data_IF_548377472096
#
_entry.id   IF_548377472096
#
_cell.length_a   1.000
_cell.length_b   1.000
_cell.length_c   1.000
_cell.angle_alpha   90.00
_cell.angle_beta   90.00
_cell.angle_gamma   90.00
#
_symmetry.space_group_name_H-M   'P 1'
#
loop_
_entity.id
_entity.type
_entity.pdbx_description
1 polymer ?
#
# COMPACT_ATOMS: atom_id res chain seq x y z
N UNK A 1 -16.81 -37.75 -6.23
CA UNK A 1 -17.22 -36.61 -7.17
C UNK A 1 -15.67 -35.73 -7.14
N UNK A 2 -15.62 -35.43 -8.24
CA UNK A 2 -14.53 -34.35 -8.85
C UNK A 2 -14.48 -33.19 -8.11
N UNK A 3 -14.09 -32.31 -7.70
CA UNK A 3 -14.35 -30.65 -7.31
C UNK A 3 -14.16 -30.55 -8.60
N UNK A 4 -14.58 -29.45 -9.26
CA UNK A 4 -14.80 -28.54 -9.96
C UNK A 4 -13.37 -27.54 -9.53
N UNK A 5 -12.55 -27.37 -10.48
CA UNK A 5 -11.82 -26.45 -10.34
C UNK A 5 -11.81 -24.99 -10.34
N UNK A 6 -11.83 -24.21 -9.28
CA UNK A 6 -12.03 -22.53 -9.59
C UNK A 6 -11.21 -22.04 -10.43
N UNK A 7 -11.34 -21.50 -11.43
CA UNK A 7 -10.21 -20.43 -12.11
C UNK A 7 -9.49 -19.80 -11.36
N UNK A 8 -8.80 -19.83 -11.63
CA UNK A 8 -7.06 -18.73 -10.57
C UNK A 8 -8.01 -17.31 -10.99
N UNK A 9 -8.73 -16.97 -12.03
CA UNK A 9 -8.79 -15.32 -12.20
C UNK A 9 -10.01 -14.82 -10.86
N UNK A 10 -10.82 -15.88 -10.79
CA UNK A 10 -11.93 -16.10 -9.69
C UNK A 10 -11.47 -15.91 -8.61
N UNK A 11 -10.49 -17.12 -8.11
CA UNK A 11 -9.41 -17.55 -7.20
C UNK A 11 -9.09 -15.66 -6.60
N UNK A 12 -8.59 -14.92 -7.39
CA UNK A 12 -7.68 -13.99 -7.05
C UNK A 12 -8.69 -12.41 -7.34
N UNK A 13 -9.78 -12.38 -8.06
CA UNK A 13 -11.16 -11.46 -7.36
C UNK A 13 -11.44 -11.56 -6.39
N UNK A 14 -11.53 -12.99 -5.72
CA UNK A 14 -12.68 -13.38 -4.72
C UNK A 14 -11.59 -12.67 -3.53
N UNK A 15 -10.07 -12.68 -3.40
CA UNK A 15 -8.93 -12.53 -2.48
C UNK A 15 -9.05 -11.36 -2.45
N UNK A 16 -8.67 -10.60 -3.15
CA UNK A 16 -8.75 -8.93 -3.67
C UNK A 16 -10.16 -8.41 -2.98
N UNK A 17 -11.02 -9.09 -2.99
CA UNK A 17 -12.48 -8.19 -2.12
C UNK A 17 -12.48 -8.58 -1.04
N UNK A 18 -11.94 -9.85 -0.26
CA UNK A 18 -11.90 -10.49 1.00
C UNK A 18 -10.99 -9.22 1.99
N UNK A 19 -9.61 -9.47 1.59
CA UNK A 19 -8.85 -8.29 1.98
C UNK A 19 -9.18 -6.90 1.76
N UNK A 20 -10.24 -6.28 0.30
CA UNK A 20 -9.90 -4.85 0.76
C UNK A 20 -11.29 -4.58 1.59
N UNK A 21 -12.50 -5.46 1.52
CA UNK A 21 -13.04 -5.78 2.49
C UNK A 21 -12.75 -5.46 3.88
N UNK A 22 -11.66 -6.67 4.39
CA UNK A 22 -11.18 -6.87 5.68
C UNK A 22 -10.48 -5.73 5.94
N UNK A 23 -10.24 -5.19 5.38
CA UNK A 23 -9.09 -3.30 5.14
C UNK A 23 -10.01 -2.45 6.19
N UNK A 24 -11.47 -3.04 4.89
CA UNK A 24 -12.87 -1.72 5.19
C UNK A 24 -13.13 -1.77 6.62
N UNK A 25 -13.39 -3.14 6.62
CA UNK A 25 -14.46 -3.92 7.87
C UNK A 25 -12.87 -3.05 9.43
N UNK A 26 -11.87 -3.33 9.49
CA UNK A 26 -11.14 -3.41 10.33
C UNK A 26 -11.16 -1.42 10.67
N UNK A 27 -11.05 -0.54 9.37
CA UNK A 27 -10.95 0.75 9.50
C UNK A 27 -12.38 1.39 10.29
N UNK A 28 -13.65 0.74 9.83
CA UNK A 28 -14.93 1.27 10.03
C UNK A 28 -14.78 0.32 12.02
N UNK A 29 -14.44 -0.81 12.56
CA UNK A 29 -14.22 -1.15 13.34
C UNK A 29 -13.09 0.13 14.13
N UNK A 30 -12.25 0.48 14.10
CA UNK A 30 -11.20 1.27 14.91
C UNK A 30 -11.80 2.60 14.50
N UNK A 31 -12.75 2.99 13.66
CA UNK A 31 -13.45 4.26 13.97
C UNK A 31 -14.47 3.96 15.04
N UNK A 32 -15.26 2.94 15.43
CA UNK A 32 -16.37 3.09 15.94
C UNK A 32 -15.89 2.84 17.45
N UNK A 33 -14.25 2.26 17.56
CA UNK A 33 -13.63 2.33 19.01
C UNK A 33 -13.16 3.31 18.73
N UNK A 34 -13.38 4.57 18.45
CA UNK A 34 -12.30 5.63 18.44
C UNK A 34 -10.61 6.04 18.51
N UNK A 35 -9.88 4.59 17.59
CA UNK A 35 -9.00 4.51 17.66
C UNK A 35 -8.45 4.84 16.29
N UNK A 36 -7.14 5.75 16.06
CA UNK A 36 -6.60 6.47 15.50
C UNK A 36 -5.87 5.42 14.18
N UNK A 37 -6.95 5.69 12.97
CA UNK A 37 -6.16 4.71 11.79
C UNK A 37 -5.29 5.03 11.30
N UNK A 38 -4.31 6.02 11.57
CA UNK A 38 -3.13 6.92 11.16
C UNK A 38 -2.17 5.73 12.79
N UNK A 39 -2.52 5.64 13.70
CA UNK A 39 -1.70 4.83 14.56
C UNK A 39 -1.55 3.53 14.52
N UNK A 40 -2.51 2.95 14.13
CA UNK A 40 -2.49 1.38 13.52
C UNK A 40 -1.89 1.25 12.14
N UNK A 41 -1.94 2.26 10.92
CA UNK A 41 -1.25 1.99 9.65
C UNK A 41 0.00 1.88 10.38
N UNK A 42 0.46 3.00 11.11
CA UNK A 42 2.23 3.17 11.58
C UNK A 42 2.77 2.34 12.20
N UNK A 43 1.63 1.51 13.38
CA UNK A 43 2.29 0.23 14.09
C UNK A 43 2.22 -0.50 12.51
N UNK A 44 1.31 -0.98 12.32
CA UNK A 44 1.99 -2.04 10.81
C UNK A 44 2.89 -1.29 10.43
N UNK A 45 3.04 -0.32 9.88
CA UNK A 45 4.28 -0.32 8.95
C UNK A 45 5.80 -0.36 9.72
N UNK A 46 5.56 0.13 10.80
CA UNK A 46 6.69 -0.64 12.04
C UNK A 46 7.17 -2.09 11.88
N UNK A 47 6.25 -2.78 11.84
CA UNK A 47 6.58 -4.12 11.77
C UNK A 47 6.80 -4.62 10.44
N UNK A 48 7.00 -3.78 9.39
CA UNK A 48 7.30 -4.22 8.76
C UNK A 48 8.51 -3.87 7.80
N UNK A 49 9.70 -2.93 8.73
CA UNK A 49 10.48 -2.22 8.64
C UNK A 49 11.89 -3.23 8.19
N UNK A 50 11.80 -4.23 8.99
CA UNK A 50 13.09 -5.46 8.71
C UNK A 50 12.63 -6.46 7.47
N UNK A 51 11.53 -6.47 6.84
CA UNK A 51 11.25 -7.02 5.96
C UNK A 51 11.68 -5.88 4.29
N UNK A 52 11.85 -4.56 4.59
CA UNK A 52 12.41 -4.08 3.63
C UNK A 52 14.00 -4.33 3.45
N UNK A 53 14.72 -4.97 4.44
CA UNK A 53 16.05 -5.14 4.25
C UNK A 53 16.80 -5.07 3.39
N UNK A 54 16.14 -6.11 2.80
CA UNK A 54 16.90 -6.37 1.53
C UNK A 54 16.57 -5.59 0.32
N UNK A 55 16.16 -4.09 0.53
CA UNK A 55 16.05 -3.06 -0.46
C UNK A 55 16.80 -2.07 -0.02
N UNK A 56 17.72 -2.45 0.80
CA UNK A 56 18.86 -1.13 1.29
C UNK A 56 19.65 -1.26 -0.21
N UNK A 57 19.81 0.50 -0.37
CA UNK A 57 20.79 0.72 -1.11
C UNK A 57 20.20 0.32 -2.86
N UNK A 58 18.96 -0.07 -2.80
CA UNK A 58 18.44 -0.04 -4.20
C UNK A 58 18.03 1.02 -4.57
N UNK A 59 17.76 0.92 -6.54
CA UNK A 59 17.17 2.43 -6.61
C UNK A 59 16.06 2.72 -6.12
N UNK A 60 15.71 4.14 -6.21
CA UNK A 60 14.10 4.10 -5.89
C UNK A 60 13.01 3.92 -6.99
N UNK A 61 13.22 3.86 -7.91
CA UNK A 61 12.54 3.06 -9.37
C UNK A 61 12.53 1.58 -8.58
N UNK A 62 13.10 0.73 -8.55
CA UNK A 62 13.50 -0.96 -7.73
C UNK A 62 12.29 -0.86 -6.61
N UNK A 63 12.65 0.12 -5.92
CA UNK A 63 11.66 -0.49 -4.61
C UNK A 63 10.38 0.71 -4.65
N UNK A 64 10.10 1.67 -5.79
CA UNK A 64 8.11 1.70 -6.04
C UNK A 64 8.25 0.60 -6.86
N UNK A 65 8.69 -0.09 -7.50
CA UNK A 65 7.98 -1.09 -8.14
C UNK A 65 7.56 -2.55 -6.90
N UNK A 66 8.67 -2.59 -5.85
CA UNK A 66 8.27 -3.37 -5.21
C UNK A 66 7.12 -3.14 -4.64
N UNK A 67 7.06 -2.14 -4.22
CA UNK A 67 5.46 -1.31 -3.35
C UNK A 67 4.38 -1.53 -4.29
N UNK A 68 4.71 -1.37 -5.70
CA UNK A 68 3.76 -1.36 -6.42
C UNK A 68 3.22 -3.38 -6.57
N UNK A 69 3.95 -3.87 -6.45
CA UNK A 69 3.75 -5.22 -7.26
C UNK A 69 3.65 -6.10 -5.96
N UNK A 70 3.50 -5.84 -5.18
CA UNK A 70 3.60 -6.79 -3.62
C UNK A 70 2.09 -6.17 -2.89
N UNK A 71 2.01 -4.72 -3.03
CA UNK A 71 1.59 -4.36 -2.04
C UNK A 71 0.01 -3.60 -2.31
N UNK A 72 0.24 -2.47 -3.43
CA UNK A 72 -0.76 -2.05 -4.52
C UNK A 72 -1.49 -2.86 -4.94
N UNK A 73 -0.78 -3.90 -6.32
CA UNK A 73 -2.08 -4.62 -7.12
C UNK A 73 -2.90 -5.58 -6.60
N UNK A 74 -1.84 -6.29 -5.03
CA UNK A 74 -2.83 -7.37 -4.21
C UNK A 74 -3.77 -6.65 -3.47
N UNK A 75 -3.30 -5.66 -3.10
CA UNK A 75 -4.89 -4.76 -2.88
C UNK A 75 -5.86 -4.61 -3.95
N UNK A 76 -5.90 -4.43 -5.50
CA UNK A 76 -6.54 -4.44 -6.46
C UNK A 76 -6.49 -3.42 -6.69
N UNK A 77 -5.28 -2.27 -6.67
CA UNK A 77 -4.96 -1.12 -7.32
C UNK A 77 -4.12 -1.31 -8.87
N UNK A 78 -4.69 -0.26 -9.45
CA UNK A 78 -4.68 -0.60 -11.05
C UNK A 78 -3.61 0.57 -11.42
N UNK A 79 -2.53 0.47 -11.86
CA UNK A 79 -1.09 1.34 -12.17
C UNK A 79 -1.94 2.36 -13.59
N UNK A 80 -2.69 3.62 -13.13
CA UNK A 80 -2.74 4.73 -14.19
C UNK A 80 -1.75 5.29 -15.29
N UNK A 81 -0.93 5.75 -14.49
CA UNK A 81 0.60 6.09 -14.98
C UNK A 81 1.86 5.78 -14.08
N UNK A 82 3.45 5.82 -14.45
CA UNK A 82 4.32 5.77 -14.06
C UNK A 82 5.31 6.54 -14.28
N UNK A 83 6.27 7.29 -13.37
CA UNK A 83 7.12 8.10 -14.03
C UNK A 83 8.57 7.29 -13.00
N UNK A 84 9.57 6.77 -13.84
CA UNK A 84 10.83 5.71 -12.98
C UNK A 84 11.64 6.66 -13.26
N UNK A 85 12.82 7.26 -12.68
CA UNK A 85 14.08 7.51 -12.55
C UNK A 85 14.66 7.15 -11.15
N UNK A 86 16.18 6.76 -11.38
CA UNK A 86 16.91 6.53 -10.36
C UNK A 86 16.74 7.17 -9.09
N UNK A 87 16.53 7.98 -8.91
CA UNK A 87 16.49 9.05 -7.78
C UNK A 87 15.23 9.58 -7.30
N UNK A 88 13.94 9.79 -8.58
CA UNK A 88 12.72 9.68 -8.10
C UNK A 88 11.28 9.20 -8.81
N UNK A 89 10.57 8.32 -8.22
CA UNK A 89 10.15 7.32 -8.58
C UNK A 89 8.42 8.17 -8.12
N UNK A 90 7.19 7.87 -9.24
CA UNK A 90 6.10 8.38 -9.04
C UNK A 90 5.36 7.36 -9.68
N UNK A 91 4.05 7.05 -8.92
CA UNK A 91 3.07 6.09 -9.77
C UNK A 91 1.82 6.86 -9.43
N UNK A 92 0.81 6.68 -10.43
CA UNK A 92 -0.72 6.98 -10.18
C UNK A 92 -1.65 5.66 -9.98
N UNK A 93 -2.09 5.42 -9.15
CA UNK A 93 -3.03 4.28 -9.28
C UNK A 93 -4.34 4.54 -9.47
N UNK A 94 -5.29 3.38 -9.41
CA UNK A 94 -6.94 3.62 -9.22
C UNK A 94 -7.05 4.17 -7.13
N UNK A 95 -8.30 4.57 -7.18
CA UNK A 95 -8.38 4.34 -5.97
C UNK A 95 -8.92 2.99 -4.98
N UNK A 96 -8.57 2.43 -4.09
CA UNK A 96 -8.89 1.40 -3.56
C UNK A 96 -10.67 2.10 -3.15
N UNK A 97 -11.37 0.87 -2.91
CA UNK A 97 -11.49 -0.48 -3.95
C UNK A 97 -11.61 0.10 -5.42
N UNK A 98 -10.91 -1.33 -5.87
CA UNK A 98 -10.99 -0.96 -7.23
C UNK A 98 -12.65 -1.08 -7.76
N UNK A 99 -13.52 0.09 -8.51
CA UNK A 99 -14.59 -0.27 -9.05
C UNK A 99 -14.92 -1.54 -10.14
N UNK A 100 -13.94 -1.64 -11.27
CA UNK A 100 -14.11 -2.74 -11.84
C UNK A 100 -13.83 -3.96 -11.54
N UNK A 101 -13.40 -4.25 -10.57
CA UNK A 101 -13.34 -5.36 -9.22
C UNK A 101 -14.49 -5.97 -8.50
N UNK A 102 -15.24 -4.44 -7.77
CA UNK A 102 -16.44 -4.75 -7.37
C UNK A 102 -18.00 -4.74 -8.10
N UNK A 103 -17.69 -4.14 -9.38
CA UNK A 103 -18.58 -4.89 -10.36
C UNK A 103 -19.37 -6.23 -10.65
N UNK A 104 -17.83 -6.85 -10.53
CA UNK A 104 -18.21 -8.19 -10.67
C UNK A 104 -18.56 -8.81 -9.81
N UNK A 105 -18.73 -8.02 -8.39
CA UNK A 105 -19.40 -8.77 -7.02
C UNK A 105 -20.80 -8.28 -6.61
N UNK A 106 -21.40 -7.11 -8.04
CA UNK A 106 -22.54 -6.44 -7.61
C UNK A 106 -22.96 -5.58 -6.64
N UNK A 107 -21.23 -5.09 -6.25
CA UNK A 107 -21.20 -4.17 -5.35
C UNK A 107 -20.53 -2.47 -6.27
N UNK A 108 -20.23 -1.29 -5.04
CA UNK A 108 -19.44 -0.06 -6.22
C UNK A 108 -18.63 -0.03 -4.36
N UNK A 109 -17.89 0.78 -5.19
CA UNK A 109 -17.03 1.61 -3.95
C UNK A 109 -17.83 2.14 -2.68
N UNK A 110 -18.63 2.85 -3.50
CA UNK A 110 -19.92 3.62 -2.10
C UNK A 110 -20.32 2.96 -1.53
N UNK A 111 -20.73 1.59 -2.11
CA UNK A 111 -21.81 0.60 -1.50
C UNK A 111 -20.97 -0.04 -0.25
N UNK A 112 -19.85 -0.14 -0.47
CA UNK A 112 -18.68 -1.37 0.02
C UNK A 112 -18.63 -0.57 1.89
N UNK A 113 -17.84 1.05 0.91
CA UNK A 113 -17.74 1.33 2.44
C UNK A 113 -18.64 2.36 3.11
N UNK A 114 -19.69 2.43 2.57
CA UNK A 114 -20.70 3.12 3.23
C UNK A 114 -20.87 1.81 4.56
N UNK A 115 -21.47 0.48 4.20
CA UNK A 115 -21.36 -0.97 4.59
C UNK A 115 -20.12 -0.69 5.96
N UNK A 116 -19.94 -0.41 5.38
CA UNK A 116 -18.23 -0.24 7.36
C UNK A 116 -18.42 1.08 7.72
N UNK A 117 -19.22 2.41 7.03
CA UNK A 117 -19.00 3.22 7.90
C UNK A 117 -17.98 4.31 7.75
N UNK A 118 -16.82 3.97 6.58
CA UNK A 118 -15.37 4.38 6.58
C UNK A 118 -15.91 5.19 4.91
N UNK A 119 -15.00 5.80 4.51
CA UNK A 119 -14.65 6.74 3.92
C UNK A 119 -13.43 6.93 2.84
N UNK A 120 -13.49 6.93 1.39
CA UNK A 120 -11.86 6.21 0.69
C UNK A 120 -11.05 7.10 0.85
N UNK A 121 -11.18 8.37 1.65
CA UNK A 121 -9.90 9.03 2.16
C UNK A 121 -9.10 8.00 3.22
N UNK A 122 -10.19 7.64 3.89
CA UNK A 122 -9.93 6.74 5.21
C UNK A 122 -8.99 5.50 4.86
N UNK A 123 -9.83 5.11 3.71
CA UNK A 123 -9.53 3.90 3.37
C UNK A 123 -7.73 3.67 3.04
N UNK A 124 -7.86 5.16 2.11
CA UNK A 124 -6.18 5.71 1.26
C UNK A 124 -5.49 5.82 2.65
N UNK A 125 -5.38 5.90 4.00
CA UNK A 125 -4.51 5.76 4.72
C UNK A 125 -3.87 4.61 4.65
N UNK A 126 -4.01 3.65 4.29
CA UNK A 126 -3.53 2.69 4.32
C UNK A 126 -2.05 2.62 4.13
N UNK A 127 -1.72 3.04 2.76
CA UNK A 127 -0.64 3.56 2.12
C UNK A 127 0.36 4.31 2.89
N UNK A 128 0.03 4.64 4.27
CA UNK A 128 1.21 5.29 4.86
C UNK A 128 1.83 4.24 5.60
N UNK A 129 1.26 2.72 5.60
CA UNK A 129 2.16 1.89 6.57
C UNK A 129 3.52 1.83 5.69
N UNK A 130 3.35 1.81 4.57
CA UNK A 130 4.89 1.98 3.77
C UNK A 130 5.66 3.17 4.34
N UNK A 131 5.11 3.91 4.82
CA UNK A 131 6.63 5.83 5.54
C UNK A 131 7.35 4.96 5.97
N UNK A 132 7.21 4.08 7.40
CA UNK A 132 8.37 3.72 7.83
C UNK A 132 9.05 2.67 7.50
N UNK A 133 8.59 1.22 6.84
CA UNK A 133 9.65 0.63 5.93
C UNK A 133 10.60 1.30 4.72
N UNK A 134 10.20 2.40 3.96
CA UNK A 134 10.61 3.06 3.51
C UNK A 134 11.72 4.30 4.03
N UNK A 135 11.28 4.43 4.98
CA UNK A 135 12.13 5.39 6.11
C UNK A 135 13.36 4.84 6.71
N UNK A 136 13.14 3.40 7.43
CA UNK A 136 14.18 2.52 7.78
C UNK A 136 15.57 2.22 6.76
N UNK A 137 15.24 1.82 5.29
CA UNK A 137 16.35 2.65 4.19
C UNK A 137 16.71 3.41 4.00
N UNK A 138 16.36 4.65 4.46
CA UNK A 138 16.82 5.84 3.43
C UNK A 138 16.40 6.66 2.62
N UNK A 139 14.82 6.23 2.30
CA UNK A 139 13.70 6.82 1.84
C UNK A 139 12.82 7.67 2.28
N UNK A 140 12.05 8.38 1.36
CA UNK A 140 10.92 9.31 1.66
C UNK A 140 9.89 8.59 0.87
N UNK A 141 8.41 7.80 1.38
CA UNK A 141 7.24 8.07 0.63
C UNK A 141 6.64 8.59 1.02
N UNK A 142 5.71 9.21 -0.05
CA UNK A 142 4.80 10.07 0.04
C UNK A 142 3.75 9.75 -0.77
N UNK A 143 2.10 9.73 -0.15
CA UNK A 143 1.19 9.50 -0.53
C UNK A 143 0.01 10.44 0.03
N UNK A 144 -0.43 10.58 -1.51
CA UNK A 144 -1.99 11.26 -1.78
C UNK A 144 -3.30 10.85 -2.49
N UNK A 145 -4.39 11.51 -1.97
CA UNK A 145 -5.79 10.82 -2.95
C UNK A 145 -5.84 12.33 -3.11
N UNK A 146 -5.66 12.23 -4.92
CA UNK A 146 -6.87 13.08 -5.73
C UNK A 146 -7.56 13.38 -7.05
N UNK A 147 -8.74 13.42 -6.70
CA UNK A 147 -9.58 13.06 -8.04
C UNK A 147 -9.63 11.62 -8.14
N UNK A 148 -9.91 10.39 -6.82
CA UNK A 148 -10.16 9.15 -7.01
C UNK A 148 -8.83 8.30 -7.61
N UNK A 149 -7.42 9.30 -7.86
CA UNK A 149 -6.45 8.48 -7.50
C UNK A 149 -5.54 8.68 -7.01
N UNK A 150 -4.64 7.53 -6.55
CA UNK A 150 -4.04 7.11 -5.46
C UNK A 150 -2.33 7.52 -5.93
N UNK A 151 -1.67 8.69 -5.85
CA UNK A 151 -0.32 9.04 -6.07
C UNK A 151 0.66 8.43 -4.97
N UNK A 152 1.61 7.65 -5.34
CA UNK A 152 2.48 7.39 -4.45
C UNK A 152 4.01 8.06 -4.87
N UNK A 153 4.74 8.50 -4.61
CA UNK A 153 5.70 9.54 -5.12
C UNK A 153 7.08 8.57 -3.90
N UNK A 154 8.27 8.30 -4.13
CA UNK A 154 9.00 7.81 -4.04
C UNK A 154 10.67 8.45 -3.64
N UNK A 155 11.27 9.15 -2.70
CA UNK A 155 12.19 9.98 -3.54
C UNK A 155 13.83 9.38 -1.83
N UNK A 156 14.72 10.43 -2.05
CA UNK A 156 15.62 9.86 -1.17
C UNK A 156 15.30 10.53 0.13
N UNK A 157 15.41 9.95 1.69
CA UNK A 157 15.18 10.92 2.86
C UNK A 157 15.72 12.49 2.75
N UNK A 158 16.03 13.96 3.41
CA UNK A 158 16.46 14.70 3.28
C UNK A 158 17.45 13.82 4.57
N UNK A 159 19.10 14.51 4.44
CA UNK A 159 20.08 13.63 5.64
C UNK A 159 20.40 12.86 5.36
N UNK A 160 20.03 11.45 4.50
CA UNK A 160 20.19 9.55 4.66
C UNK A 160 21.31 9.57 4.05
N UNK A 161 22.51 10.76 3.73
CA UNK A 161 23.51 10.08 3.61
C UNK A 161 25.15 10.28 4.86
N UNK A 162 24.29 10.39 5.87
CA UNK A 162 24.86 10.29 7.25
C UNK A 162 24.77 8.70 7.88
N UNK A 163 24.01 7.97 7.64
CA UNK A 163 23.85 6.98 8.38
C UNK A 163 25.06 5.52 7.61
N UNK A 164 25.07 6.19 5.87
CA UNK A 164 25.82 4.86 5.45
C UNK A 164 27.29 4.57 6.22
N UNK A 165 28.13 5.63 6.61
CA UNK A 165 29.36 5.60 7.06
C UNK A 165 29.64 4.92 8.44
N UNK A 166 28.33 4.77 9.42
CA UNK A 166 28.49 4.62 10.52
C UNK A 166 28.33 2.92 10.87
N UNK A 167 27.64 2.16 10.14
CA UNK A 167 27.08 0.47 10.54
C UNK A 167 28.15 -0.29 10.00
N UNK A 168 28.89 0.10 8.65
CA UNK A 168 30.29 -0.18 8.45
C UNK A 168 31.19 -0.40 9.87
N UNK A 169 31.33 -0.01 10.48
CA UNK A 169 32.13 0.24 11.65
C UNK A 169 32.34 -0.26 12.80
N UNK A 170 30.67 -1.68 12.84
CA UNK A 170 30.48 -2.27 14.01
C UNK A 170 30.81 -3.80 13.27
N UNK A 171 31.05 -4.54 12.28
CA UNK A 171 31.40 -5.61 11.90
C UNK A 171 32.71 -5.94 11.32
N UNK A 172 33.72 -5.16 12.08
CA UNK A 172 35.03 -5.18 12.48
C UNK A 172 35.74 -5.53 13.29
#
# INVERSE_FOLDING_TARGET
MAQARVPTPVLLDGAQMTLTSLLAGTMGFLKQRNIPVGEWVSYIGQQFEDSWGGLEGEEVNRVLQHVVTLWARPMGAEVISSQSAPKKAEVSLTALPNKGLLEKFGTTPRGLLRGFGVTQRELAAIYGMFESPARAIGLKLTHRLTAGKQLLRLEPARGARRRQAGRRTRQA
#
